data_IF_964837799641
#
_entry.id   IF_964837799641
#
_cell.length_a   1.000
_cell.length_b   1.000
_cell.length_c   1.000
_cell.angle_alpha   90.00
_cell.angle_beta   90.00
_cell.angle_gamma   90.00
#
_symmetry.space_group_name_H-M   'P 1'
#
loop_
_entity.id
_entity.type
_entity.pdbx_description
1 polymer ?
#
# COMPACT_ATOMS: atom_id res chain seq x y z
N UNK A 1 1.53 53.50 32.55
CA UNK A 1 -0.04 53.01 33.21
C UNK A 1 -0.75 51.91 32.00
N UNK A 2 -0.81 50.95 32.94
CA UNK A 2 -1.59 49.97 32.80
C UNK A 2 -2.75 49.79 31.87
N UNK A 3 -2.78 49.22 30.39
CA UNK A 3 -4.19 48.34 30.65
C UNK A 3 -4.11 46.74 30.26
N UNK A 4 -4.39 46.02 30.29
CA UNK A 4 -4.27 44.79 29.91
C UNK A 4 -6.05 44.40 29.23
N UNK A 5 -6.32 43.81 28.09
CA UNK A 5 -7.45 43.62 28.17
C UNK A 5 -7.13 41.99 27.45
N UNK A 6 -7.97 41.41 28.75
CA UNK A 6 -7.84 39.81 28.46
C UNK A 6 -9.17 39.74 27.95
N UNK A 7 -10.02 39.30 26.39
CA UNK A 7 -11.13 38.59 26.45
C UNK A 7 -10.81 37.37 26.31
N UNK A 8 -11.62 36.55 26.92
CA UNK A 8 -11.79 35.46 27.37
C UNK A 8 -12.89 34.79 26.04
N UNK A 9 -12.63 33.56 25.62
CA UNK A 9 -14.13 32.84 25.10
C UNK A 9 -15.29 32.96 24.72
N UNK A 10 -14.89 32.42 23.10
CA UNK A 10 -16.21 31.84 23.03
C UNK A 10 -15.58 30.71 22.07
N UNK A 11 -15.09 29.17 22.07
CA UNK A 11 -14.90 28.21 21.88
C UNK A 11 -16.50 27.87 21.37
N UNK A 12 -16.58 27.57 19.75
CA UNK A 12 -17.56 26.97 19.42
C UNK A 12 -18.00 25.87 19.44
N UNK A 13 -19.56 25.60 20.52
CA UNK A 13 -19.67 24.55 20.65
C UNK A 13 -19.55 23.01 19.81
N UNK A 14 -20.03 23.00 18.31
CA UNK A 14 -19.91 22.43 17.30
C UNK A 14 -18.95 21.86 17.05
N UNK A 15 -17.56 22.80 17.52
CA UNK A 15 -16.06 21.98 17.30
C UNK A 15 -16.51 20.68 18.05
N UNK A 16 -16.75 20.67 19.67
CA UNK A 16 -16.49 19.67 20.29
C UNK A 16 -17.59 18.66 20.16
N UNK A 17 -18.63 18.72 19.45
CA UNK A 17 -19.45 17.61 18.73
C UNK A 17 -19.05 16.83 17.56
N UNK A 18 -18.34 17.46 16.35
CA UNK A 18 -17.77 17.04 15.78
C UNK A 18 -16.61 16.23 15.68
N UNK A 19 -15.90 16.10 16.98
CA UNK A 19 -14.54 15.19 17.64
C UNK A 19 -15.13 13.95 17.97
N UNK A 20 -16.40 14.37 18.78
CA UNK A 20 -17.10 12.91 19.21
C UNK A 20 -17.72 11.83 17.90
N UNK A 21 -18.05 12.56 16.76
CA UNK A 21 -19.12 11.69 16.00
C UNK A 21 -17.98 11.04 15.24
N UNK A 22 -16.64 11.84 14.77
CA UNK A 22 -15.53 10.92 14.31
C UNK A 22 -14.84 9.87 14.79
N UNK A 23 -15.00 9.74 16.33
CA UNK A 23 -14.67 8.92 17.56
C UNK A 23 -15.46 7.69 17.25
N UNK A 24 -16.63 7.93 16.84
CA UNK A 24 -18.08 6.77 17.27
C UNK A 24 -17.89 6.56 15.95
N UNK A 25 -17.44 6.54 14.88
CA UNK A 25 -17.31 6.05 13.65
C UNK A 25 -16.62 5.10 13.39
N UNK A 26 -15.50 4.89 13.93
CA UNK A 26 -13.97 4.73 13.64
C UNK A 26 -14.21 3.54 15.32
N UNK A 27 -14.46 2.34 14.95
CA UNK A 27 -14.96 1.13 15.66
C UNK A 27 -14.07 1.08 17.09
N UNK A 28 -12.96 1.76 17.37
CA UNK A 28 -12.34 1.92 18.15
C UNK A 28 -12.73 2.05 19.56
N UNK A 29 -13.74 1.86 20.18
CA UNK A 29 -14.26 1.88 21.75
C UNK A 29 -12.29 2.25 22.40
N UNK A 30 -12.50 3.94 22.79
CA UNK A 30 -11.19 4.00 23.45
C UNK A 30 -11.50 3.13 25.31
N UNK A 31 -10.99 1.78 24.72
CA UNK A 31 -10.94 1.01 26.80
C UNK A 31 -9.69 1.42 27.35
N UNK A 32 -10.12 1.40 28.30
CA UNK A 32 -8.90 2.12 29.78
C UNK A 32 -7.64 1.44 29.03
N UNK A 33 -6.72 2.01 28.63
CA UNK A 33 -5.84 1.82 28.16
C UNK A 33 -4.78 0.97 29.42
N UNK A 34 -4.67 -0.19 29.23
CA UNK A 34 -3.73 -0.76 30.46
C UNK A 34 -2.44 -0.46 30.24
N UNK A 35 -1.76 0.01 31.04
CA UNK A 35 -0.09 0.44 30.83
C UNK A 35 0.44 -1.04 32.16
N UNK A 36 1.12 -1.87 30.99
CA UNK A 36 1.45 -2.97 32.27
C UNK A 36 3.17 -2.81 32.56
N UNK A 37 3.63 -2.18 34.07
CA UNK A 37 4.69 -2.95 33.91
C UNK A 37 4.86 -3.63 34.61
N UNK A 38 5.92 -4.89 33.80
CA UNK A 38 6.01 -6.34 34.58
C UNK A 38 7.40 -7.01 33.79
N UNK A 39 8.09 -7.26 35.07
CA UNK A 39 9.39 -8.14 34.27
C UNK A 39 9.04 -9.51 34.41
N UNK A 40 9.66 -10.23 33.03
CA UNK A 40 9.38 -11.52 32.86
C UNK A 40 11.01 -12.08 32.35
N UNK A 41 10.69 -13.29 32.46
CA UNK A 41 12.55 -14.04 32.14
C UNK A 41 12.45 -13.90 30.68
N UNK A 42 11.65 -13.50 29.63
CA UNK A 42 11.86 -14.13 28.34
C UNK A 42 10.35 -13.13 27.84
N UNK A 43 10.44 -14.11 25.99
CA UNK A 43 9.41 -14.26 25.53
C UNK A 43 8.79 -15.43 24.86
N UNK A 44 8.16 -15.72 24.91
CA UNK A 44 7.83 -17.42 24.72
C UNK A 44 6.47 -16.72 23.10
N UNK A 45 6.82 -17.04 22.05
CA UNK A 45 6.48 -16.99 20.41
C UNK A 45 5.45 -18.19 20.38
N UNK A 46 3.76 -17.67 20.57
CA UNK A 46 2.89 -18.73 19.75
C UNK A 46 2.00 -18.61 19.19
N UNK A 47 1.25 -19.55 18.77
CA UNK A 47 -0.41 -19.68 17.59
C UNK A 47 -0.99 -19.63 18.20
N UNK A 48 -2.49 -18.95 17.88
CA UNK A 48 -3.67 -19.73 18.96
C UNK A 48 -4.07 -20.89 18.31
N UNK A 49 -5.40 -20.90 19.07
CA UNK A 49 -6.24 -22.36 18.68
C UNK A 49 -6.79 -21.97 17.01
N UNK A 50 -6.33 -23.10 16.69
CA UNK A 50 -7.34 -23.84 15.35
C UNK A 50 -6.37 -22.55 14.13
N UNK A 51 -5.04 -22.64 14.39
CA UNK A 51 -3.77 -21.83 13.44
C UNK A 51 -3.90 -21.64 11.92
N UNK A 52 -3.79 -20.53 11.36
CA UNK A 52 -3.93 -20.75 9.53
C UNK A 52 -2.51 -21.24 9.39
N UNK A 53 -2.43 -21.29 8.43
CA UNK A 53 -0.60 -21.85 7.89
C UNK A 53 0.05 -20.09 7.89
N UNK A 54 -0.99 -18.79 7.60
CA UNK A 54 -0.33 -17.64 7.55
C UNK A 54 0.31 -17.39 9.01
N UNK A 55 -0.66 -17.47 10.26
CA UNK A 55 -0.43 -17.29 11.79
C UNK A 55 0.92 -17.90 11.88
N UNK A 56 1.01 -19.08 11.59
CA UNK A 56 2.33 -20.76 12.01
C UNK A 56 3.58 -19.41 11.26
N UNK A 57 3.38 -19.06 9.79
CA UNK A 57 4.50 -18.61 9.22
C UNK A 57 5.14 -16.89 10.00
N UNK A 58 4.00 -16.25 10.39
CA UNK A 58 4.24 -14.93 11.06
C UNK A 58 4.40 -15.15 12.78
N UNK A 59 4.51 -16.27 13.11
CA UNK A 59 5.10 -16.50 14.71
C UNK A 59 6.52 -16.77 14.35
N UNK A 60 6.93 -17.69 13.39
CA UNK A 60 8.13 -17.95 13.04
C UNK A 60 8.81 -16.74 12.54
N UNK A 61 8.67 -15.92 11.76
CA UNK A 61 9.29 -14.79 11.82
C UNK A 61 9.69 -13.73 12.71
N UNK A 62 8.40 -14.06 13.75
CA UNK A 62 8.68 -12.94 15.19
C UNK A 62 9.64 -13.82 16.20
N UNK A 63 9.45 -14.89 15.76
CA UNK A 63 10.46 -15.75 16.94
C UNK A 63 12.22 -15.74 16.07
N UNK A 64 12.07 -15.89 15.15
CA UNK A 64 13.72 -15.55 14.61
C UNK A 64 13.90 -14.35 14.57
N UNK A 65 13.13 -13.53 14.54
CA UNK A 65 13.90 -12.24 15.14
C UNK A 65 13.76 -11.90 16.09
N UNK A 66 13.22 -12.23 16.97
CA UNK A 66 13.12 -12.17 18.64
C UNK A 66 14.70 -12.63 19.16
N UNK A 67 15.00 -14.17 18.44
CA UNK A 67 16.09 -14.95 18.81
C UNK A 67 17.23 -14.20 18.17
N UNK A 68 17.32 -14.02 17.26
CA UNK A 68 18.21 -12.89 16.79
C UNK A 68 19.09 -11.75 17.55
N UNK A 69 18.31 -11.40 18.35
CA UNK A 69 18.30 -10.00 18.98
C UNK A 69 18.56 -10.18 20.74
N UNK A 70 18.68 -11.65 20.87
CA UNK A 70 18.48 -12.31 22.11
C UNK A 70 19.89 -12.06 23.06
N UNK A 71 20.78 -12.39 24.00
CA UNK A 71 21.87 -11.97 24.41
C UNK A 71 21.95 -13.24 24.94
N UNK A 72 20.75 -14.39 25.34
CA UNK A 72 20.62 -15.50 25.99
C UNK A 72 20.07 -16.21 25.25
N UNK A 73 19.94 -17.67 24.71
CA UNK A 73 19.42 -18.61 23.89
C UNK A 73 18.07 -18.79 24.70
N UNK A 74 17.79 -18.64 25.88
CA UNK A 74 16.77 -19.20 26.74
C UNK A 74 15.30 -17.53 26.56
N UNK A 75 16.36 -16.65 26.66
CA UNK A 75 15.32 -15.56 26.31
C UNK A 75 13.95 -15.76 25.41
N UNK A 76 14.21 -16.34 24.51
CA UNK A 76 13.24 -16.90 23.65
C UNK A 76 12.79 -17.75 23.23
N UNK A 77 11.43 -18.36 23.54
CA UNK A 77 11.18 -19.23 23.45
C UNK A 77 9.92 -19.80 21.99
N UNK A 78 9.73 -21.29 21.52
CA UNK A 78 8.89 -21.20 20.69
C UNK A 78 7.47 -22.50 20.93
N UNK A 79 6.45 -22.56 21.23
CA UNK A 79 5.38 -22.86 21.55
C UNK A 79 5.15 -23.05 22.91
N UNK A 80 6.07 -23.86 23.58
CA UNK A 80 6.07 -23.67 24.78
C UNK A 80 6.93 -23.21 25.71
N UNK A 81 7.17 -22.85 27.07
CA UNK A 81 8.06 -22.77 27.91
C UNK A 81 7.72 -23.20 29.24
N UNK A 82 8.79 -23.66 30.06
CA UNK A 82 8.53 -23.90 31.75
C UNK A 82 8.48 -22.12 32.26
N UNK A 83 9.22 -21.45 31.76
CA UNK A 83 9.69 -20.45 32.03
C UNK A 83 8.59 -19.26 32.31
N UNK A 84 8.74 -17.92 33.15
CA UNK A 84 7.57 -17.33 33.10
C UNK A 84 7.99 -15.90 32.25
N UNK A 85 6.72 -16.27 30.91
CA UNK A 85 7.50 -15.67 29.70
C UNK A 85 6.46 -14.42 29.71
N UNK A 86 6.62 -13.69 28.67
CA UNK A 86 5.50 -12.81 28.20
C UNK A 86 5.02 -13.75 27.02
N UNK A 87 3.37 -14.14 26.57
CA UNK A 87 3.44 -14.88 25.62
C UNK A 87 2.85 -13.99 24.59
N UNK A 88 3.40 -14.07 23.30
CA UNK A 88 3.13 -13.36 22.08
C UNK A 88 2.44 -14.56 21.51
N UNK A 89 1.03 -14.24 20.92
CA UNK A 89 0.12 -15.01 20.06
C UNK A 89 0.27 -13.56 18.91
N UNK A 90 0.10 -14.79 17.42
CA UNK A 90 0.19 -14.31 16.11
C UNK A 90 -1.15 -14.48 15.90
N UNK A 91 -1.75 -13.66 15.18
CA UNK A 91 -3.21 -13.81 14.45
C UNK A 91 -3.16 -13.31 13.30
N UNK A 92 -3.91 -13.67 11.96
CA UNK A 92 -4.16 -13.02 10.74
C UNK A 92 -6.03 -13.67 10.97
N UNK A 93 -6.63 -12.31 11.07
CA UNK A 93 -8.21 -12.42 11.05
C UNK A 93 -8.39 -11.15 10.08
N UNK A 94 -8.91 -11.71 8.44
CA UNK A 94 -9.47 -10.86 7.39
C UNK A 94 -10.36 -10.07 7.88
N UNK A 95 -11.51 -10.40 9.19
CA UNK A 95 -12.72 -9.97 9.42
C UNK A 95 -12.68 -9.04 10.37
N UNK A 96 -11.26 -8.77 10.69
CA UNK A 96 -11.22 -7.65 12.17
C UNK A 96 -11.57 -6.15 11.11
N UNK A 97 -12.39 -5.57 12.04
CA UNK A 97 -12.62 -4.08 11.74
C UNK A 97 -12.15 -3.11 11.84
N UNK A 98 -10.83 -3.27 12.75
CA UNK A 98 -9.61 -2.41 12.51
C UNK A 98 -8.51 -3.21 11.68
N UNK A 99 -8.07 -2.61 11.05
CA UNK A 99 -6.69 -3.09 10.01
C UNK A 99 -5.91 -3.94 11.17
N UNK A 100 -5.43 -3.82 12.39
CA UNK A 100 -4.30 -3.81 13.15
C UNK A 100 -4.92 -3.86 14.82
N UNK A 101 -4.16 -4.76 15.69
CA UNK A 101 -4.53 -5.16 16.67
C UNK A 101 -3.91 -5.31 17.67
N UNK A 102 -3.20 -4.57 18.37
CA UNK A 102 -1.80 -5.64 19.94
C UNK A 102 -2.96 -5.40 21.43
N UNK A 103 -3.37 -6.44 21.42
CA UNK A 103 -3.84 -6.87 23.13
C UNK A 103 -3.37 -6.92 24.00
N UNK A 104 -3.20 -7.13 25.11
CA UNK A 104 -2.72 -6.89 26.37
C UNK A 104 -3.59 -7.87 27.38
N UNK A 105 -3.61 -8.80 27.84
CA UNK A 105 -4.27 -9.65 28.34
C UNK A 105 -3.38 -10.55 29.45
N UNK A 106 -3.31 -10.21 30.83
CA UNK A 106 -2.03 -10.44 31.98
C UNK A 106 -0.58 -10.52 31.01
N UNK A 107 -0.18 -12.14 30.80
CA UNK A 107 0.91 -12.26 30.10
C UNK A 107 0.82 -12.06 28.82
N UNK A 108 -0.13 -12.00 28.26
CA UNK A 108 -0.63 -12.30 26.87
C UNK A 108 -0.24 -10.95 26.19
N UNK A 109 0.33 -11.16 25.19
CA UNK A 109 0.08 -9.92 23.83
C UNK A 109 -0.11 -10.64 22.60
N UNK A 110 -1.10 -10.37 22.36
CA UNK A 110 -2.12 -10.23 21.30
C UNK A 110 -2.15 -9.74 19.98
N UNK A 111 -0.88 -9.96 19.38
CA UNK A 111 -1.31 -9.60 17.77
C UNK A 111 -2.10 -9.91 16.69
N UNK A 112 -3.13 -9.06 16.03
CA UNK A 112 -3.99 -9.55 15.15
C UNK A 112 -4.05 -8.67 13.90
N UNK A 113 -4.08 -8.93 12.73
CA UNK A 113 -4.25 -7.83 11.83
C UNK A 113 -5.03 -8.56 10.63
N UNK A 114 -5.14 -7.52 9.90
CA UNK A 114 -6.66 -8.43 8.61
C UNK A 114 -5.30 -8.73 7.36
N UNK A 115 -4.30 -8.64 7.44
CA UNK A 115 -2.84 -8.99 6.12
C UNK A 115 -2.10 -9.11 6.38
N UNK A 116 -1.05 -9.72 5.72
CA UNK A 116 0.63 -9.71 5.66
C UNK A 116 1.46 -8.61 6.40
N UNK A 117 0.94 -7.46 5.42
CA UNK A 117 1.63 -6.08 5.55
C UNK A 117 1.49 -5.63 6.96
N UNK A 118 -0.17 -5.50 7.82
CA UNK A 118 0.00 -4.87 8.62
C UNK A 118 0.41 -5.84 9.56
N UNK A 119 0.58 -7.14 9.93
CA UNK A 119 1.36 -7.84 10.54
C UNK A 119 2.84 -7.91 10.67
N UNK A 120 3.58 -7.78 9.53
CA UNK A 120 4.64 -7.42 9.46
C UNK A 120 5.06 -6.16 10.33
N UNK A 121 4.22 -5.15 9.66
CA UNK A 121 4.07 -3.45 10.43
C UNK A 121 3.74 -3.97 12.45
N UNK A 122 3.08 -4.52 12.47
CA UNK A 122 2.70 -4.57 13.84
C UNK A 122 4.16 -5.46 14.52
N UNK A 123 4.57 -6.67 13.88
CA UNK A 123 5.71 -7.04 14.64
C UNK A 123 7.18 -6.41 15.16
N UNK A 124 7.22 -5.27 13.85
CA UNK A 124 8.61 -4.33 14.00
C UNK A 124 8.16 -3.28 15.40
N UNK A 125 6.90 -2.76 15.31
CA UNK A 125 6.26 -2.15 16.49
C UNK A 125 5.94 -2.59 17.86
N UNK A 126 6.11 -4.01 18.01
CA UNK A 126 6.69 -4.50 19.11
C UNK A 126 8.12 -4.66 19.19
N UNK A 127 9.22 -5.09 18.29
CA UNK A 127 10.07 -5.22 18.65
C UNK A 127 11.38 -3.76 18.75
N UNK A 128 10.57 -2.60 18.60
CA UNK A 128 10.84 -1.27 18.44
C UNK A 128 10.64 -0.97 20.00
N UNK A 129 9.15 -1.25 20.65
CA UNK A 129 8.32 -1.16 21.54
C UNK A 129 9.30 -2.00 23.22
N UNK A 130 9.77 -3.23 22.49
CA UNK A 130 10.80 -3.88 23.83
C UNK A 130 12.00 -3.75 23.86
N UNK A 131 12.86 -3.84 22.43
CA UNK A 131 14.22 -3.52 22.62
C UNK A 131 14.67 -2.01 22.85
N UNK A 132 13.57 -1.15 22.65
CA UNK A 132 13.88 0.20 22.89
C UNK A 132 14.62 0.58 21.84
N UNK A 133 15.23 0.20 20.23
CA UNK A 133 16.08 0.49 19.44
C UNK A 133 15.24 0.51 17.96
N UNK A 134 16.15 0.77 17.23
CA UNK A 134 15.50 0.88 15.69
C UNK A 134 15.43 -1.19 15.24
N UNK A 135 14.34 -1.56 15.47
CA UNK A 135 14.26 -3.08 14.72
C UNK A 135 15.02 -3.09 12.88
N UNK A 136 15.52 -2.30 12.38
CA UNK A 136 16.89 -1.95 11.48
C UNK A 136 17.68 -2.38 11.64
N UNK A 137 18.30 -2.46 12.73
CA UNK A 137 19.81 -2.55 13.29
C UNK A 137 19.79 -4.45 13.37
N UNK A 138 20.57 -4.73 13.14
CA UNK A 138 20.87 -5.98 13.58
C UNK A 138 21.78 -6.24 14.72
N UNK A 139 21.19 -7.16 15.76
CA UNK A 139 22.33 -7.35 16.80
C UNK A 139 22.16 -6.17 17.98
N UNK A 140 21.16 -5.26 18.22
CA UNK A 140 20.39 -5.04 19.23
C UNK A 140 20.37 -5.73 20.45
N UNK A 141 20.38 -5.70 21.97
CA UNK A 141 20.53 -6.63 22.40
C UNK A 141 18.78 -6.64 22.95
N UNK A 142 17.98 -7.58 22.88
CA UNK A 142 16.97 -7.32 23.66
C UNK A 142 16.96 -7.06 25.30
N UNK A 143 16.64 -6.18 25.75
CA UNK A 143 16.62 -5.60 27.11
C UNK A 143 15.87 -7.25 27.79
N UNK A 144 16.23 -7.06 29.30
CA UNK A 144 15.34 -7.67 30.16
C UNK A 144 13.77 -7.22 30.17
N UNK A 145 13.04 -8.54 30.07
CA UNK A 145 11.74 -8.42 29.35
C UNK A 145 10.87 -7.46 30.23
N UNK A 146 11.07 -6.23 30.73
CA UNK A 146 10.38 -4.74 30.58
C UNK A 146 9.27 -4.65 29.75
N UNK A 147 8.34 -4.59 29.88
CA UNK A 147 7.09 -4.30 28.88
C UNK A 147 6.76 -3.33 28.90
N UNK A 148 6.68 -2.02 28.50
CA UNK A 148 5.75 -0.69 28.65
C UNK A 148 4.49 -0.93 27.02
N UNK A 149 4.15 -1.60 27.37
CA UNK A 149 2.66 -1.54 25.84
C UNK A 149 1.32 -1.05 26.48
N UNK A 150 0.44 -0.73 25.44
CA UNK A 150 -0.55 -0.25 26.06
C UNK A 150 -1.29 -1.12 24.76
N UNK A 151 -2.61 -1.61 24.94
CA UNK A 151 -3.67 -1.59 23.93
C UNK A 151 -3.46 -0.42 22.89
N UNK A 152 -3.69 -1.47 21.52
CA UNK A 152 -3.37 -0.29 20.53
C UNK A 152 -4.42 -1.02 18.94
N UNK A 153 -4.82 -0.21 18.11
CA UNK A 153 -5.64 -0.46 17.22
C UNK A 153 -5.35 0.39 16.32
N UNK A 154 -5.64 0.39 15.17
CA UNK A 154 -5.75 1.18 13.98
C UNK A 154 -5.79 0.18 12.79
N UNK A 155 -5.91 1.26 11.91
CA UNK A 155 -5.89 0.85 10.09
C UNK A 155 -4.77 1.91 9.55
N UNK A 156 -4.18 1.45 8.32
CA UNK A 156 -3.40 2.45 7.61
C UNK A 156 -4.58 3.46 6.73
N UNK A 157 -4.12 4.60 6.67
CA UNK A 157 -4.87 5.31 6.06
C UNK A 157 -4.98 5.44 4.43
N UNK A 158 -4.24 4.18 3.80
CA UNK A 158 -4.08 3.94 2.49
C UNK A 158 -3.87 2.47 2.44
N UNK A 159 -4.50 2.06 1.53
CA UNK A 159 -4.23 0.53 0.92
C UNK A 159 -3.28 0.46 0.89
N UNK A 160 -2.91 0.76 -0.44
CA UNK A 160 -0.85 0.72 -1.07
C UNK A 160 -0.24 2.87 -0.83
N UNK A 161 1.15 2.54 -0.52
CA UNK A 161 2.00 2.56 0.00
C UNK A 161 2.99 2.38 -0.30
N UNK A 162 3.57 3.01 -1.12
CA UNK A 162 5.47 2.34 -1.47
C UNK A 162 6.28 3.66 -1.17
N UNK A 163 7.58 3.80 -1.57
CA UNK A 163 8.62 4.62 -1.97
C UNK A 163 9.44 3.83 -3.08
N UNK A 164 9.33 4.69 -4.13
CA UNK A 164 10.21 4.68 -5.56
C UNK A 164 12.11 4.84 -5.12
N UNK A 165 12.18 3.74 -4.58
CA UNK A 165 13.52 3.60 -4.12
C UNK A 165 14.05 2.23 -3.63
N UNK A 166 15.33 2.07 -4.15
CA UNK A 166 16.32 0.55 -3.40
C UNK A 166 15.60 0.35 -1.80
N UNK A 167 15.05 0.81 -1.30
CA UNK A 167 14.71 0.93 -0.28
C UNK A 167 13.23 0.24 -0.19
N UNK A 168 12.52 0.48 -1.07
CA UNK A 168 11.00 0.22 -1.34
C UNK A 168 11.15 -1.20 -1.53
N UNK A 169 11.87 -1.99 -1.95
CA UNK A 169 12.07 -3.28 -2.71
C UNK A 169 12.72 -4.29 -1.22
N UNK A 170 13.28 -3.64 -0.05
CA UNK A 170 13.43 -4.31 1.00
C UNK A 170 12.82 -4.66 1.56
N UNK A 171 12.63 -6.10 2.21
CA UNK A 171 11.01 -6.11 3.00
C UNK A 171 11.16 -5.65 4.64
N UNK A 172 12.48 -5.56 4.83
CA UNK A 172 12.83 -5.63 6.10
C UNK A 172 12.60 -3.79 6.46
N UNK A 173 12.92 -3.25 5.37
CA UNK A 173 12.42 -1.41 5.48
C UNK A 173 10.98 -1.07 5.35
N UNK A 174 10.55 -1.93 4.43
CA UNK A 174 8.63 -1.51 3.93
C UNK A 174 8.05 -2.14 5.09
N UNK A 175 8.28 -3.46 5.70
CA UNK A 175 7.77 -3.75 6.78
C UNK A 175 7.82 -2.61 8.16
N UNK A 176 8.91 -2.29 8.39
CA UNK A 176 9.11 -1.32 9.69
C UNK A 176 8.09 0.06 8.83
N UNK A 177 8.73 0.62 7.65
CA UNK A 177 7.63 1.85 7.65
C UNK A 177 6.02 1.71 7.03
N UNK A 178 5.68 0.51 7.08
CA UNK A 178 4.46 0.09 6.89
C UNK A 178 4.11 0.23 5.60
N UNK A 179 4.50 -0.09 4.64
CA UNK A 179 4.92 0.07 3.21
C UNK A 179 4.66 -0.73 2.33
N UNK A 180 4.39 -1.15 1.63
CA UNK A 180 4.19 -2.09 0.23
C UNK A 180 5.28 -2.21 -0.33
N UNK A 181 6.15 -3.18 -0.64
CA UNK A 181 6.55 -3.48 -1.58
C UNK A 181 6.17 -4.03 -3.11
N UNK A 182 7.20 -3.28 -3.70
CA UNK A 182 6.78 -3.25 -5.39
C UNK A 182 6.10 -4.66 -5.95
N UNK A 183 7.72 -5.13 -5.38
CA UNK A 183 7.65 -6.65 -6.54
C UNK A 183 6.83 -7.42 -6.08
N UNK A 184 6.19 -7.75 -4.80
CA UNK A 184 4.95 -8.02 -3.78
C UNK A 184 3.66 -7.89 -4.58
N UNK A 185 3.55 -5.96 -4.95
CA UNK A 185 2.34 -5.60 -4.80
C UNK A 185 2.05 -5.42 -6.45
N UNK A 186 2.84 -5.65 -7.25
CA UNK A 186 2.31 -5.52 -8.89
C UNK A 186 2.82 -6.69 -9.98
N UNK A 187 2.55 -7.28 -10.61
CA UNK A 187 3.00 -7.99 -11.78
C UNK A 187 3.31 -6.89 -12.98
N UNK A 188 2.86 -5.67 -13.24
CA UNK A 188 3.21 -4.65 -13.99
C UNK A 188 3.32 -3.54 -13.38
N UNK A 189 4.40 -2.48 -12.89
CA UNK A 189 4.55 -1.64 -12.53
C UNK A 189 5.06 -0.41 -13.51
N UNK A 190 5.11 1.26 -13.31
CA UNK A 190 5.08 2.08 -14.23
C UNK A 190 5.01 1.89 -15.97
N UNK A 191 6.62 2.48 -16.68
CA UNK A 191 6.22 2.11 -17.92
C UNK A 191 7.53 0.81 -18.45
N UNK A 192 7.15 -0.21 -17.46
CA UNK A 192 7.60 -1.73 -17.79
C UNK A 192 6.81 -2.31 -18.56
N UNK A 193 5.45 -1.73 -19.64
CA UNK A 193 4.64 -2.58 -20.30
C UNK A 193 5.33 -3.62 -21.17
N UNK A 194 6.70 -3.14 -21.65
CA UNK A 194 7.62 -3.82 -22.79
C UNK A 194 8.60 -5.21 -22.23
N UNK A 195 8.50 -5.09 -20.79
CA UNK A 195 8.82 -6.28 -20.03
C UNK A 195 8.17 -7.69 -20.26
N UNK A 196 6.76 -7.02 -20.52
CA UNK A 196 5.67 -8.50 -21.00
C UNK A 196 5.34 -9.06 -21.99
N UNK A 197 6.01 -7.82 -23.21
CA UNK A 197 5.63 -8.48 -24.83
C UNK A 197 7.27 -9.07 -24.79
N UNK A 198 6.44 -10.01 -25.39
CA UNK A 198 7.44 -11.13 -25.84
C UNK A 198 7.87 -11.15 -28.03
N UNK A 199 7.83 -11.91 -28.36
CA UNK A 199 8.31 -11.90 -29.96
C UNK A 199 7.14 -11.08 -30.79
N UNK A 200 7.01 -11.03 -32.07
CA UNK A 200 6.25 -10.20 -32.43
C UNK A 200 6.22 -8.14 -32.40
N UNK A 201 6.81 -7.99 -31.83
CA UNK A 201 7.12 -6.67 -31.30
C UNK A 201 6.73 -5.40 -32.55
N UNK A 202 6.89 -5.79 -33.56
CA UNK A 202 6.68 -4.99 -34.56
C UNK A 202 5.14 -4.59 -34.51
N UNK A 203 4.33 -5.67 -34.21
CA UNK A 203 3.24 -5.73 -34.56
C UNK A 203 2.37 -4.57 -33.12
N UNK A 204 3.35 -4.43 -32.20
CA UNK A 204 2.93 -3.75 -30.60
C UNK A 204 3.45 -2.47 -30.64
N UNK A 205 4.41 -1.93 -32.13
CA UNK A 205 4.80 -0.23 -32.34
C UNK A 205 3.98 0.83 -32.42
N UNK A 206 3.50 1.49 -32.07
CA UNK A 206 3.25 3.05 -32.49
C UNK A 206 3.13 3.37 -33.89
N UNK A 207 2.12 3.77 -34.91
CA UNK A 207 2.19 4.75 -35.26
C UNK A 207 2.45 6.26 -35.06
N UNK A 208 3.58 6.71 -35.81
CA UNK A 208 3.85 8.21 -35.09
C UNK A 208 4.24 8.72 -36.47
N UNK A 209 3.31 10.18 -37.00
CA UNK A 209 3.50 10.71 -38.33
C UNK A 209 3.63 9.64 -39.68
N UNK A 210 2.63 9.17 -39.56
CA UNK A 210 2.35 7.97 -40.65
C UNK A 210 3.59 6.87 -40.55
N UNK A 211 4.58 6.43 -39.60
CA UNK A 211 5.17 5.45 -39.73
C UNK A 211 5.47 4.99 -38.72
N UNK A 212 5.37 3.58 -38.64
CA UNK A 212 5.85 2.92 -37.63
C UNK A 212 7.51 3.47 -36.71
N UNK A 213 6.83 3.25 -35.29
CA UNK A 213 7.62 4.09 -34.10
C UNK A 213 8.01 3.07 -32.92
N UNK A 214 9.20 2.90 -32.48
CA UNK A 214 9.45 1.76 -31.71
C UNK A 214 9.78 2.54 -30.59
N UNK A 215 9.67 3.94 -30.58
CA UNK A 215 9.30 4.68 -29.08
C UNK A 215 8.25 4.68 -28.31
N UNK A 216 7.35 3.92 -28.90
CA UNK A 216 6.01 3.82 -28.52
C UNK A 216 5.08 2.73 -29.04
N UNK A 217 4.30 2.94 -27.94
CA UNK A 217 3.46 1.40 -27.91
C UNK A 217 1.81 1.73 -28.78
N UNK A 218 1.43 0.86 -29.46
CA UNK A 218 -0.21 0.77 -30.24
C UNK A 218 -1.16 0.29 -29.01
N UNK A 219 -1.84 1.10 -28.43
CA UNK A 219 -3.03 0.06 -27.29
C UNK A 219 -4.10 -0.02 -27.81
N UNK A 220 -4.46 -0.12 -29.43
CA UNK A 220 -5.35 -0.92 -30.17
C UNK A 220 -4.83 -1.90 -30.77
N UNK A 221 -3.37 -2.68 -30.11
CA UNK A 221 -3.12 -3.64 -31.17
C UNK A 221 -4.02 -4.50 -30.37
N UNK A 222 -4.07 -5.89 -31.47
CA UNK A 222 -4.91 -7.44 -30.46
C UNK A 222 -3.75 -7.87 -29.95
N UNK A 223 -2.17 -7.54 -31.00
CA UNK A 223 -0.92 -8.59 -30.51
C UNK A 223 -0.44 -8.16 -29.21
N UNK A 224 -0.86 -6.52 -28.91
CA UNK A 224 -0.46 -6.31 -27.36
C UNK A 224 -1.20 -7.35 -26.38
N UNK A 225 -2.74 -6.72 -26.81
CA UNK A 225 -3.83 -7.43 -26.12
C UNK A 225 -3.44 -9.37 -25.43
N UNK A 226 -3.23 -10.03 -26.23
CA UNK A 226 -3.02 -11.01 -26.32
C UNK A 226 -1.95 -11.64 -25.87
N UNK A 227 -0.26 -10.26 -25.72
CA UNK A 227 0.63 -10.78 -24.35
C UNK A 227 0.32 -10.99 -23.51
N UNK A 228 -0.17 -9.43 -23.23
CA UNK A 228 -0.49 -9.23 -21.86
C UNK A 228 -1.24 -10.13 -21.45
N UNK A 229 -2.36 -10.36 -21.79
CA UNK A 229 -3.60 -11.61 -21.01
C UNK A 229 -2.88 -12.80 -21.25
N UNK A 230 -2.07 -13.59 -22.01
CA UNK A 230 -0.50 -14.60 -21.59
C UNK A 230 0.28 -14.88 -20.56
N UNK A 231 0.29 -13.11 -20.41
CA UNK A 231 1.29 -13.12 -19.24
C UNK A 231 0.80 -13.11 -18.21
N UNK A 232 -0.48 -12.59 -17.90
CA UNK A 232 -1.03 -12.40 -16.67
C UNK A 232 -1.45 -14.11 -16.33
N UNK A 233 -1.84 -14.77 -17.41
CA UNK A 233 -2.42 -16.12 -17.06
C UNK A 233 -1.01 -17.05 -16.90
N UNK A 234 -0.31 -16.90 -17.36
CA UNK A 234 0.69 -17.64 -17.15
C UNK A 234 1.85 -17.62 -15.75
N UNK A 235 2.02 -16.52 -15.67
CA UNK A 235 2.94 -15.74 -14.58
C UNK A 235 1.96 -15.79 -12.89
N UNK A 236 0.93 -14.85 -13.40
CA UNK A 236 0.22 -14.28 -12.26
C UNK A 236 -1.22 -15.23 -12.04
N UNK A 237 -1.47 -15.75 -13.31
CA UNK A 237 -2.92 -16.72 -12.38
C UNK A 237 -4.33 -16.26 -12.79
N UNK A 238 -5.52 -16.19 -12.78
CA UNK A 238 -6.49 -15.91 -12.50
C UNK A 238 -7.36 -15.68 -11.22
N UNK A 239 -7.11 -16.76 -10.53
CA UNK A 239 -7.34 -16.77 -9.24
C UNK A 239 -6.69 -15.46 -7.91
N UNK A 240 -6.02 -15.29 -7.64
CA UNK A 240 -5.06 -14.04 -7.04
C UNK A 240 -6.07 -12.87 -7.39
N UNK A 241 -5.41 -11.77 -6.95
CA UNK A 241 -5.54 -10.25 -6.57
C UNK A 241 -4.22 -9.51 -7.05
N UNK A 242 -4.37 -9.29 -8.11
CA UNK A 242 -2.56 -8.48 -8.94
C UNK A 242 -3.22 -6.96 -9.61
N UNK A 243 -2.23 -5.80 -9.35
CA UNK A 243 -2.24 -4.36 -9.74
C UNK A 243 -1.17 -4.67 -10.72
N UNK A 244 -1.73 -4.06 -11.86
CA UNK A 244 -0.82 -3.93 -13.22
C UNK A 244 -0.86 -2.67 -13.66
N UNK A 245 -0.19 -1.68 -14.46
CA UNK A 245 0.22 -0.69 -14.82
C UNK A 245 0.13 -0.82 -16.22
N UNK A 246 -1.18 -0.20 -16.90
CA UNK A 246 -0.69 -0.78 -18.24
C UNK A 246 -0.36 1.04 -18.64
N UNK A 247 0.66 1.61 -19.48
CA UNK A 247 0.69 2.93 -19.45
C UNK A 247 1.92 2.92 -20.90
N UNK A 248 1.64 4.22 -21.70
CA UNK A 248 2.31 4.44 -22.61
C UNK A 248 4.03 4.50 -22.17
N UNK A 249 4.88 4.30 -23.08
CA UNK A 249 6.38 4.33 -22.70
C UNK A 249 6.36 6.32 -22.60
N UNK A 250 7.84 6.11 -21.78
CA UNK A 250 7.48 7.78 -21.09
C UNK A 250 8.12 8.89 -22.53
N UNK A 251 7.31 8.92 -22.89
CA UNK A 251 7.16 9.84 -24.22
C UNK A 251 6.03 10.55 -24.75
N UNK A 252 5.99 11.89 -25.14
CA UNK A 252 4.71 12.66 -25.25
C UNK A 252 3.99 12.25 -26.54
N UNK A 253 4.62 11.07 -27.34
CA UNK A 253 3.36 10.68 -28.47
C UNK A 253 2.77 9.78 -27.99
N UNK A 254 1.54 9.39 -29.26
CA UNK A 254 0.70 8.70 -29.38
C UNK A 254 0.39 7.66 -30.66
N UNK A 255 0.10 6.78 -30.72
CA UNK A 255 -0.20 6.48 -31.83
C UNK A 255 -1.40 6.75 -32.71
N UNK A 256 -1.09 6.80 -33.62
CA UNK A 256 -2.23 7.64 -34.68
C UNK A 256 -2.36 6.61 -35.60
N UNK A 257 -2.24 5.55 -35.85
CA UNK A 257 -2.91 4.07 -36.55
C UNK A 257 -4.33 4.50 -36.67
N UNK A 258 -5.18 3.92 -37.84
CA UNK A 258 -6.56 4.02 -37.77
C UNK A 258 -7.65 3.87 -36.67
N UNK A 259 -6.90 2.59 -36.06
CA UNK A 259 -7.52 1.98 -35.37
C UNK A 259 -7.89 3.17 -33.90
N UNK A 260 -6.17 3.81 -33.54
CA UNK A 260 -6.19 4.33 -32.40
C UNK A 260 -7.10 5.89 -32.70
N UNK A 261 -7.21 6.09 -34.03
CA UNK A 261 -7.32 7.46 -34.11
C UNK A 261 -8.95 7.27 -34.30
N UNK A 262 -9.50 5.76 -34.72
CA UNK A 262 -11.08 6.20 -34.53
C UNK A 262 -11.39 6.09 -32.92
N UNK A 263 -10.32 5.39 -32.08
CA UNK A 263 -11.00 5.47 -30.40
C UNK A 263 -10.69 6.88 -29.95
N UNK A 264 -10.63 7.82 -31.13
CA UNK A 264 -10.02 9.14 -30.65
C UNK A 264 -8.60 9.67 -30.14
N UNK A 265 -7.87 8.99 -30.57
CA UNK A 265 -6.33 8.92 -30.33
C UNK A 265 -6.43 10.52 -31.28
N UNK A 266 -5.23 11.34 -30.66
CA UNK A 266 -4.16 12.06 -31.45
C UNK A 266 -3.16 12.25 -31.06
N UNK A 267 -1.79 13.08 -31.90
CA UNK A 267 -0.48 13.02 -31.90
C UNK A 267 0.05 12.87 -30.53
N UNK A 268 -0.63 13.78 -29.29
CA UNK A 268 -0.23 13.77 -28.07
C UNK A 268 -1.49 13.41 -26.79
N UNK A 269 -2.04 12.38 -27.63
CA UNK A 269 -3.02 11.75 -26.73
C UNK A 269 -3.54 10.67 -26.28
N UNK A 270 -3.20 9.67 -25.89
CA UNK A 270 -3.18 8.32 -26.00
C UNK A 270 -4.48 7.94 -24.91
N UNK A 271 -4.87 8.68 -23.96
CA UNK A 271 -6.15 8.35 -23.17
C UNK A 271 -7.33 7.65 -23.71
N UNK A 272 -7.85 7.84 -25.08
CA UNK A 272 -8.94 6.75 -25.74
C UNK A 272 -8.38 5.60 -26.13
N UNK A 273 -7.31 5.02 -26.83
CA UNK A 273 -6.87 3.86 -27.27
C UNK A 273 -6.66 2.63 -25.60
N UNK A 274 -6.08 3.83 -24.89
CA UNK A 274 -5.38 3.45 -23.66
C UNK A 274 -6.32 3.09 -22.79
N UNK A 275 -7.43 3.80 -22.20
CA UNK A 275 -8.82 3.42 -21.54
C UNK A 275 -9.68 2.14 -22.02
N UNK A 276 -9.99 2.06 -23.76
CA UNK A 276 -9.87 0.86 -24.17
C UNK A 276 -9.38 -0.54 -23.97
N UNK A 277 -8.20 -0.26 -23.58
CA UNK A 277 -7.56 -1.47 -23.44
C UNK A 277 -7.58 -1.77 -21.73
N UNK A 278 -7.79 -0.61 -20.78
CA UNK A 278 -7.75 -0.83 -19.77
C UNK A 278 -8.78 -1.94 -19.02
N UNK A 279 -10.30 -0.84 -19.92
CA UNK A 279 -11.46 -2.04 -19.87
C UNK A 279 -11.56 -3.41 -20.53
N UNK A 280 -11.18 -3.35 -21.17
CA UNK A 280 -10.82 -4.53 -22.08
C UNK A 280 -9.95 -5.55 -20.98
N UNK A 281 -9.06 -5.41 -20.61
CA UNK A 281 -8.40 -6.23 -19.31
C UNK A 281 -8.86 -6.42 -18.20
N UNK A 282 -9.65 -5.23 -17.63
CA UNK A 282 -10.58 -5.40 -15.98
C UNK A 282 -11.66 -6.17 -16.31
N UNK A 283 -12.27 -6.30 -17.48
CA UNK A 283 -13.55 -7.06 -17.94
C UNK A 283 -13.24 -8.80 -17.91
N UNK A 284 -11.79 -8.65 -18.32
CA UNK A 284 -11.52 -10.17 -18.73
C UNK A 284 -10.50 -10.61 -17.23
N UNK A 285 -10.54 -10.11 -16.25
CA UNK A 285 -9.92 -10.43 -15.35
C UNK A 285 -10.31 -9.61 -13.61
N UNK A 286 -11.71 -9.90 -13.51
CA UNK A 286 -12.55 -9.06 -12.74
C UNK A 286 -11.80 -9.21 -10.92
N UNK A 287 -10.94 -10.20 -10.81
CA UNK A 287 -10.30 -9.90 -9.39
C UNK A 287 -8.45 -9.15 -9.55
N UNK A 288 -8.12 -8.63 -10.69
CA UNK A 288 -7.24 -8.25 -10.65
C UNK A 288 -7.29 -6.83 -10.90
N UNK A 289 -6.57 -5.79 -10.59
CA UNK A 289 -6.72 -4.09 -10.64
C UNK A 289 -6.14 -3.89 -11.79
N UNK A 290 -6.10 -2.73 -12.90
CA UNK A 290 -5.85 -2.58 -13.64
C UNK A 290 -5.25 -0.59 -13.90
N UNK A 291 -4.68 -0.10 -14.04
CA UNK A 291 -4.37 1.55 -13.60
C UNK A 291 -3.20 2.16 -15.09
N UNK A 292 -3.84 3.23 -15.47
CA UNK A 292 -2.95 3.47 -16.19
C UNK A 292 -2.58 5.09 -15.12
N UNK A 293 -1.04 5.51 -15.90
CA UNK A 293 -0.93 6.48 -14.99
C UNK A 293 -0.94 8.27 -15.95
N UNK A 294 -1.77 9.47 -15.57
CA UNK A 294 -1.83 10.73 -16.05
C UNK A 294 -1.17 11.30 -15.82
N UNK A 295 0.10 10.99 -16.68
CA UNK A 295 1.26 11.36 -17.29
C UNK A 295 1.41 11.51 -19.06
N UNK A 296 2.15 12.95 -19.43
CA UNK A 296 2.37 13.40 -20.49
C UNK A 296 1.01 13.10 -21.28
N UNK A 297 1.43 11.58 -22.84
CA UNK A 297 0.34 11.44 -23.48
C UNK A 297 -1.34 10.94 -22.94
N UNK A 298 -1.17 10.67 -21.87
CA UNK A 298 -2.22 10.09 -21.34
C UNK A 298 -2.75 10.93 -20.03
N UNK A 299 -2.42 12.27 -19.82
CA UNK A 299 -2.91 13.39 -19.26
C UNK A 299 -4.46 14.24 -19.27
N UNK A 300 -5.20 13.87 -20.27
CA UNK A 300 -6.33 13.99 -20.28
C UNK A 300 -7.25 12.84 -20.01
N UNK A 301 -8.55 13.49 -19.67
CA UNK A 301 -9.55 12.24 -18.72
C UNK A 301 -10.19 12.22 -19.60
N UNK A 302 -10.57 10.71 -19.71
CA UNK A 302 -11.31 10.06 -20.17
C UNK A 302 -12.78 10.53 -20.26
N UNK A 303 -13.52 9.94 -21.12
CA UNK A 303 -15.23 10.70 -21.12
C UNK A 303 -16.23 9.24 -20.78
N UNK A 304 -15.13 7.56 -20.32
CA UNK A 304 -15.72 6.25 -19.94
C UNK A 304 -15.66 6.32 -18.69
N UNK A 305 -16.98 5.71 -17.65
CA UNK A 305 -16.62 5.64 -16.73
C UNK A 305 -15.75 4.33 -16.40
N UNK A 306 -14.79 4.51 -15.52
CA UNK A 306 -14.01 2.76 -15.18
C UNK A 306 -15.00 2.24 -14.26
N UNK A 307 -14.39 0.76 -14.09
CA UNK A 307 -14.61 -0.04 -13.70
C UNK A 307 -14.01 -0.48 -11.86
N UNK A 308 -14.82 -0.39 -11.06
CA UNK A 308 -14.23 -0.78 -9.62
C UNK A 308 -12.68 -1.64 -9.44
N UNK A 309 -12.46 -2.26 -10.57
CA UNK A 309 -11.23 -2.84 -10.99
C UNK A 309 -9.82 -2.07 -11.30
N UNK A 310 -10.62 -1.04 -12.24
CA UNK A 310 -10.01 -0.22 -13.21
C UNK A 310 -10.02 1.26 -12.50
N UNK A 311 -8.48 2.02 -12.75
CA UNK A 311 -8.10 3.20 -11.99
C UNK A 311 -7.09 4.03 -12.60
N UNK A 312 -6.61 5.31 -12.23
CA UNK A 312 -5.48 6.05 -12.80
C UNK A 312 -4.67 6.12 -11.54
N UNK A 313 -2.89 6.34 -11.63
CA UNK A 313 -1.99 6.95 -11.06
C UNK A 313 -2.10 8.54 -11.72
N UNK A 314 -2.24 9.14 -10.80
CA UNK A 314 -2.14 10.57 -11.13
C UNK A 314 -0.66 11.24 -10.79
N UNK A 315 -0.25 11.33 -11.72
CA UNK A 315 1.33 12.00 -11.38
C UNK A 315 1.81 13.16 -10.97
N UNK A 316 1.97 13.14 -10.07
CA UNK A 316 2.24 14.58 -9.21
C UNK A 316 3.31 15.36 -9.77
N UNK A 317 4.16 15.15 -10.83
CA UNK A 317 5.41 15.54 -11.29
C UNK A 317 5.57 16.90 -11.30
N UNK A 318 4.20 18.12 -11.79
CA UNK A 318 4.19 19.48 -12.16
C UNK A 318 3.55 19.78 -10.76
N UNK A 319 3.41 19.26 -9.82
CA UNK A 319 2.59 19.77 -8.45
C UNK A 319 3.57 20.40 -7.71
N UNK A 320 3.78 21.90 -7.57
CA UNK A 320 4.70 22.32 -6.83
C UNK A 320 5.24 22.04 -5.42
N UNK A 321 6.65 21.96 -5.10
CA UNK A 321 7.51 21.35 -3.78
C UNK A 321 7.69 22.34 -3.34
N UNK A 322 6.61 23.07 -2.28
CA UNK A 322 6.14 23.77 -1.22
C UNK A 322 5.08 23.95 -0.60
N UNK A 323 4.94 24.39 0.09
CA UNK A 323 3.60 24.07 1.58
C UNK A 323 2.40 24.60 0.54
N UNK A 324 1.40 23.43 0.68
CA UNK A 324 0.38 23.26 -0.17
C UNK A 324 -0.31 24.23 0.43
N UNK A 325 -1.01 25.80 0.26
CA UNK A 325 -1.80 26.61 0.21
C UNK A 325 -3.19 26.91 -0.15
N UNK A 326 -3.24 26.20 -1.58
CA UNK A 326 -4.29 26.50 -2.49
C UNK A 326 -4.34 27.66 -3.25
N UNK A 327 -3.47 28.57 -3.07
CA UNK A 327 -3.21 29.75 -3.75
C UNK A 327 -2.10 29.54 -5.36
N UNK A 328 -1.56 28.79 -4.99
CA UNK A 328 -0.91 28.69 -6.90
C UNK A 328 -1.58 28.10 -7.95
N UNK A 329 -1.43 28.41 -8.95
CA UNK A 329 -2.04 28.31 -10.52
C UNK A 329 -1.92 26.66 -10.30
N UNK A 330 -0.64 26.35 -10.11
CA UNK A 330 -0.36 24.60 -10.67
C UNK A 330 -0.83 24.06 -9.39
N UNK A 331 -1.18 24.13 -8.27
CA UNK A 331 -1.68 23.44 -7.46
C UNK A 331 -3.38 23.64 -7.71
N UNK A 332 -3.66 24.17 -7.98
CA UNK A 332 -5.52 24.72 -8.64
C UNK A 332 -5.58 23.61 -9.66
N UNK A 333 -4.64 23.94 -10.68
CA UNK A 333 -4.71 22.79 -11.90
C UNK A 333 -4.56 21.48 -12.17
N UNK A 334 -3.76 20.83 -10.72
CA UNK A 334 -3.08 19.73 -10.48
C UNK A 334 -4.88 19.03 -9.64
N UNK A 335 -5.07 19.95 -8.85
CA UNK A 335 -6.64 19.53 -7.97
C UNK A 335 -7.52 19.78 -8.85
N UNK A 336 -7.66 20.29 -10.16
CA UNK A 336 -8.71 20.22 -11.05
C UNK A 336 -8.92 19.06 -12.07
N UNK A 337 -7.13 19.05 -12.43
CA UNK A 337 -7.89 17.25 -12.83
C UNK A 337 -7.56 16.44 -11.89
N UNK A 338 -7.19 16.27 -11.00
CA UNK A 338 -7.23 14.97 -9.83
C UNK A 338 -9.05 14.94 -9.85
N UNK A 339 -9.58 15.98 -9.35
CA UNK A 339 -11.09 16.36 -9.42
C UNK A 339 -11.82 15.91 -10.51
N UNK A 340 -11.65 15.91 -11.43
CA UNK A 340 -12.04 15.39 -13.09
C UNK A 340 -11.71 13.83 -13.41
N UNK A 341 -10.80 12.91 -12.72
CA UNK A 341 -10.12 11.68 -12.84
C UNK A 341 -11.02 11.13 -11.70
N UNK A 342 -11.05 11.86 -10.32
CA UNK A 342 -12.38 11.11 -9.43
C UNK A 342 -13.98 10.98 -10.28
N UNK A 343 -14.23 11.71 -11.00
CA UNK A 343 -15.58 11.21 -11.53
C UNK A 343 -15.71 10.29 -12.29
N UNK A 344 -14.64 9.70 -13.02
CA UNK A 344 -14.93 8.69 -13.76
C UNK A 344 -14.03 7.41 -13.61
N UNK A 345 -13.58 7.36 -11.88
CA UNK A 345 -12.97 6.19 -11.39
C UNK A 345 -13.98 5.51 -10.29
#
# INVERSE_FOLDING_TARGET
MHRSIFHSDKLCPLLAGMICVCCLLSGCRMQARTEIFASKEGYLVTIGEDPTDKDTRWAKYLYEHLKKRANDDEMVAFGVSEKEMWRVIIHIDPTLQEGFRIAIKGSDIELTATDDRQMLWLQYQLIKKISKEDPRIDGSDLPPAIINLTDTCGTFAFDYQSIYSPSGLNPDYTGVMGLNNFDDSWGIWGHNLRKVLGDNVDKVYATIHGKTDDSQLCFSSEEMYRQIESYIVDNIGEKGSSRFVIAPDDTPYACTCASCTAMGNTEKNATPAVTELLLRLSQRFPKHSFFTISYLSTKQVTDKQLPSNAGIIVSAIDFPLRRIDGKNAQEKKFMQQLNQWKKVT
#
